data_IF_640471800356
#
_entry.id   IF_640471800356
#
_cell.length_a   1.000
_cell.length_b   1.000
_cell.length_c   1.000
_cell.angle_alpha   90.00
_cell.angle_beta   90.00
_cell.angle_gamma   90.00
#
_symmetry.space_group_name_H-M   'P 1'
#
loop_
_entity.id
_entity.type
_entity.pdbx_description
1 polymer ?
#
# COMPACT_ATOMS: atom_id res chain seq x y z
N UNK A 1 -14.64 1.69 -17.90
CA UNK A 1 -13.43 2.05 -16.82
C UNK A 1 -11.87 2.31 -17.15
N UNK A 2 -11.54 3.00 -16.49
CA UNK A 2 -10.31 3.79 -17.22
C UNK A 2 -8.97 3.28 -16.67
N UNK A 3 -8.15 2.61 -17.10
CA UNK A 3 -7.43 1.53 -16.45
C UNK A 3 -6.60 2.42 -16.71
N UNK A 4 -6.04 3.09 -15.57
CA UNK A 4 -4.61 3.65 -14.89
C UNK A 4 -3.55 2.19 -15.00
N UNK A 5 -2.89 3.06 -15.59
CA UNK A 5 -1.33 1.60 -15.16
C UNK A 5 -0.69 3.47 -15.08
N UNK A 6 0.49 2.45 -14.36
CA UNK A 6 1.73 3.69 -13.77
C UNK A 6 2.99 2.64 -14.48
N UNK A 7 3.60 2.90 -15.36
CA UNK A 7 5.05 2.85 -15.21
C UNK A 7 6.26 3.25 -15.06
N UNK A 8 6.98 2.49 -14.13
CA UNK A 8 8.63 3.17 -13.70
C UNK A 8 9.19 2.60 -13.96
N UNK A 9 10.83 2.82 -13.55
CA UNK A 9 11.79 2.15 -13.88
C UNK A 9 12.11 1.12 -14.28
N UNK A 10 11.41 0.16 -13.15
CA UNK A 10 11.62 -1.41 -13.16
C UNK A 10 10.19 -2.44 -12.96
N UNK A 11 9.11 -1.26 -12.62
CA UNK A 11 7.55 -1.76 -12.35
C UNK A 11 6.58 -1.06 -13.13
N UNK A 12 5.55 -2.02 -13.10
CA UNK A 12 4.34 -1.68 -14.07
C UNK A 12 3.19 -1.55 -12.54
N UNK A 13 2.59 -0.47 -12.48
CA UNK A 13 1.41 -0.35 -11.59
C UNK A 13 -0.05 -0.83 -12.56
N UNK A 14 -0.76 -1.69 -11.70
CA UNK A 14 -2.06 -1.64 -12.73
C UNK A 14 -3.37 -1.69 -11.76
N UNK A 15 -4.51 -2.18 -11.96
CA UNK A 15 -5.35 -2.02 -11.09
C UNK A 15 -5.60 -3.47 -10.49
N UNK A 16 -5.34 -3.37 -9.02
CA UNK A 16 -5.47 -4.52 -8.55
C UNK A 16 -6.48 -5.34 -8.37
N UNK A 17 -6.70 -6.55 -9.03
CA UNK A 17 -8.33 -7.11 -8.81
C UNK A 17 -8.17 -8.62 -8.76
N UNK A 18 -9.02 -9.50 -9.04
CA UNK A 18 -9.22 -11.02 -8.13
C UNK A 18 -8.58 -11.52 -9.23
N UNK A 19 -8.10 -11.08 -10.40
CA UNK A 19 -6.97 -11.92 -11.38
C UNK A 19 -6.04 -12.39 -10.58
N UNK A 20 -5.27 -11.81 -9.02
CA UNK A 20 -4.22 -11.39 -8.33
C UNK A 20 -4.24 -12.55 -7.19
N UNK A 21 -5.77 -13.15 -7.30
CA UNK A 21 -6.31 -13.72 -5.64
C UNK A 21 -5.04 -14.66 -4.91
N UNK A 22 -4.21 -15.24 -6.15
CA UNK A 22 -3.69 -17.00 -5.89
C UNK A 22 -1.94 -15.97 -5.00
N UNK A 23 -1.88 -14.80 -6.15
CA UNK A 23 -0.68 -14.23 -5.68
C UNK A 23 -0.93 -13.37 -4.22
N UNK A 24 -1.67 -12.67 -4.43
CA UNK A 24 -2.26 -11.77 -2.99
C UNK A 24 -2.11 -12.45 -1.36
N UNK A 25 -2.68 -14.21 -2.11
CA UNK A 25 -2.93 -15.07 -0.79
C UNK A 25 -1.43 -15.40 -0.32
N UNK A 26 -0.26 -15.35 -1.19
CA UNK A 26 0.69 -15.49 -0.55
C UNK A 26 1.78 -14.59 0.40
N UNK A 27 1.29 -13.48 0.33
CA UNK A 27 1.52 -12.29 1.17
C UNK A 27 0.46 -11.67 2.23
N UNK A 28 -1.11 -11.58 1.95
CA UNK A 28 -2.10 -11.70 2.84
C UNK A 28 -2.00 -12.61 3.89
N UNK A 29 -2.05 -13.94 3.44
CA UNK A 29 -2.23 -14.88 4.71
C UNK A 29 -1.02 -15.51 5.62
N UNK A 30 0.36 -14.69 5.05
CA UNK A 30 1.67 -14.41 6.09
C UNK A 30 1.70 -13.74 6.74
N UNK A 31 1.89 -14.39 8.14
CA UNK A 31 2.45 -13.60 9.32
C UNK A 31 3.38 -12.34 8.88
N UNK A 32 4.69 -13.44 8.80
CA UNK A 32 5.59 -12.49 8.45
C UNK A 32 5.56 -11.14 7.91
N UNK A 33 5.09 -11.37 6.67
CA UNK A 33 4.28 -10.46 5.59
C UNK A 33 3.42 -9.38 6.23
N UNK A 34 2.86 -9.80 7.54
CA UNK A 34 1.98 -9.00 7.69
C UNK A 34 1.59 -8.57 9.43
N UNK A 35 2.59 -8.90 10.02
CA UNK A 35 2.69 -8.99 11.54
C UNK A 35 2.61 -7.16 12.10
N UNK A 36 2.81 -6.20 11.13
CA UNK A 36 3.09 -4.99 11.43
C UNK A 36 1.52 -4.13 10.81
N UNK A 37 0.85 -5.32 10.12
CA UNK A 37 -0.36 -4.76 9.23
C UNK A 37 -1.83 -4.46 10.51
N UNK A 38 -2.87 -3.41 10.38
CA UNK A 38 -3.97 -3.26 10.88
C UNK A 38 -4.91 -4.59 9.88
N UNK A 39 -4.43 -4.54 8.77
CA UNK A 39 -5.88 -4.81 8.00
C UNK A 39 -5.87 -6.37 7.52
N UNK A 40 -4.50 -6.82 8.04
CA UNK A 40 -4.32 -8.25 7.70
C UNK A 40 -3.33 -9.03 9.07
N UNK A 41 -3.03 -9.69 8.85
CA UNK A 41 -2.87 -11.26 8.06
C UNK A 41 -4.79 -11.57 7.51
N UNK A 42 -5.19 -12.12 6.31
CA UNK A 42 -6.66 -12.19 6.01
C UNK A 42 -6.82 -13.58 6.62
N UNK A 43 -8.34 -14.01 7.06
CA UNK A 43 -8.08 -15.37 7.95
C UNK A 43 -7.70 -16.45 6.79
N UNK A 44 -8.14 -15.69 5.92
CA UNK A 44 -8.32 -17.17 4.63
C UNK A 44 -8.47 -16.47 3.02
N UNK A 45 -8.77 -17.25 2.16
CA UNK A 45 -9.07 -17.06 0.42
C UNK A 45 -10.21 -16.04 0.27
N UNK A 46 -10.85 -16.21 0.94
CA UNK A 46 -12.65 -15.79 0.93
C UNK A 46 -12.34 -14.57 1.50
N UNK A 47 -11.80 -14.02 2.55
CA UNK A 47 -11.81 -13.07 2.76
C UNK A 47 -10.85 -11.89 1.72
N UNK A 48 -9.73 -12.61 1.47
CA UNK A 48 -8.89 -11.73 -0.06
C UNK A 48 -9.63 -12.03 -0.83
N UNK A 49 -10.63 -12.70 -1.37
CA UNK A 49 -11.88 -11.96 -2.44
C UNK A 49 -12.69 -11.47 -1.99
N UNK A 50 -13.29 -11.28 -0.86
CA UNK A 50 -14.05 -10.04 -0.92
C UNK A 50 -13.35 -8.62 -1.02
N UNK A 51 -12.00 -8.97 0.25
CA UNK A 51 -10.97 -7.51 -0.43
C UNK A 51 -11.01 -6.93 -1.74
N UNK A 52 -10.47 -8.47 -2.45
CA UNK A 52 -10.26 -7.51 -4.24
C UNK A 52 -11.60 -7.45 -4.72
N UNK A 53 -12.78 -8.03 -4.55
CA UNK A 53 -14.18 -7.29 -4.82
C UNK A 53 -14.61 -5.91 -4.61
N UNK A 54 -14.48 -5.60 -3.49
CA UNK A 54 -14.73 -3.86 -2.88
C UNK A 54 -13.25 -3.69 -3.95
N UNK A 55 -12.12 -3.80 -4.04
CA UNK A 55 -11.06 -2.66 -4.76
C UNK A 55 -11.73 -2.34 -6.09
N UNK A 56 -12.48 -3.50 -7.12
CA UNK A 56 -12.76 -3.79 -8.75
C UNK A 56 -14.29 -2.82 -8.23
N UNK A 57 -14.69 -2.91 -7.47
CA UNK A 57 -16.16 -2.40 -7.34
C UNK A 57 -15.73 -0.61 -6.83
N UNK A 58 -14.67 -0.06 -6.34
CA UNK A 58 -14.31 0.82 -5.99
C UNK A 58 -13.60 1.66 -7.64
N UNK A 59 -12.91 0.43 -8.27
CA UNK A 59 -12.04 1.24 -9.67
C UNK A 59 -13.29 1.17 -10.79
N UNK A 60 -14.64 0.28 -10.62
CA UNK A 60 -15.58 0.78 -11.00
C UNK A 60 -16.11 2.28 -10.96
N UNK A 61 -16.10 3.30 -9.98
CA UNK A 61 -16.87 4.30 -9.81
C UNK A 61 -16.63 5.29 -10.60
N UNK A 62 -17.37 6.58 -10.86
CA UNK A 62 -16.70 8.25 -11.66
C UNK A 62 -15.60 8.32 -10.33
N UNK A 63 -15.54 8.69 -9.27
CA UNK A 63 -15.02 9.50 -8.49
C UNK A 63 -14.92 8.33 -7.20
N UNK A 64 -13.48 7.28 -7.36
CA UNK A 64 -13.05 6.56 -6.47
C UNK A 64 -12.50 7.34 -4.50
N UNK A 65 -13.13 6.44 -4.06
CA UNK A 65 -12.15 7.04 -2.78
C UNK A 65 -10.56 6.50 -2.55
N UNK A 66 -10.59 5.33 -3.08
CA UNK A 66 -9.13 4.95 -3.24
C UNK A 66 -8.76 4.06 -4.47
N UNK A 67 -7.14 4.09 -4.56
CA UNK A 67 -6.97 3.01 -5.58
C UNK A 67 -6.08 1.80 -5.05
N UNK A 68 -6.11 0.91 -5.31
CA UNK A 68 -5.12 -0.47 -4.90
C UNK A 68 -4.58 -0.63 -6.08
N UNK A 69 -3.51 -0.53 -6.35
CA UNK A 69 -2.58 -0.76 -7.67
C UNK A 69 -1.73 -2.40 -7.31
N UNK A 70 -1.86 -3.61 -8.56
CA UNK A 70 -0.92 -4.58 -8.27
C UNK A 70 0.04 -4.27 -8.55
N UNK A 71 1.83 -4.63 -8.01
CA UNK A 71 2.84 -4.26 -8.26
C UNK A 71 3.63 -5.07 -9.17
N UNK A 72 3.32 -5.41 -10.40
CA UNK A 72 4.25 -6.25 -11.44
C UNK A 72 5.50 -5.60 -11.29
N UNK A 73 6.75 -6.86 -11.46
CA UNK A 73 7.76 -6.57 -12.17
C UNK A 73 8.40 -7.69 -12.98
N UNK A 74 8.48 -7.65 -13.80
CA UNK A 74 9.02 -8.44 -15.51
C UNK A 74 7.02 -9.60 -15.42
N UNK A 75 6.16 -8.89 -15.28
CA UNK A 75 4.91 -9.65 -15.48
C UNK A 75 4.60 -10.50 -14.46
N UNK A 76 5.58 -10.37 -13.12
CA UNK A 76 5.07 -11.08 -12.41
C UNK A 76 4.88 -10.60 -10.92
N UNK A 77 3.53 -10.59 -10.35
CA UNK A 77 2.87 -9.67 -9.16
C UNK A 77 3.72 -9.95 -8.33
N UNK A 78 4.21 -8.76 -7.41
CA UNK A 78 5.23 -8.74 -6.59
C UNK A 78 4.49 -8.10 -5.14
N UNK A 79 3.42 -7.74 -5.35
CA UNK A 79 2.64 -6.90 -4.18
C UNK A 79 1.76 -5.66 -4.76
N UNK A 80 1.11 -5.47 -3.58
CA UNK A 80 0.44 -4.05 -4.17
C UNK A 80 0.91 -2.46 -2.99
N UNK A 81 0.79 -1.44 -4.05
CA UNK A 81 0.72 0.17 -3.37
C UNK A 81 -0.43 0.75 -3.52
N UNK A 82 -1.29 1.32 -2.63
CA UNK A 82 -2.61 2.04 -2.67
C UNK A 82 -2.42 3.53 -2.09
N UNK A 83 -3.42 4.31 -2.26
CA UNK A 83 -3.22 5.26 -2.20
C UNK A 83 -5.23 5.17 -1.65
N UNK A 84 -5.39 6.25 -0.77
CA UNK A 84 -6.74 6.53 0.19
C UNK A 84 -6.78 8.21 0.36
N UNK A 85 -7.76 8.86 -0.50
CA UNK A 85 -8.03 10.05 -0.28
C UNK A 85 -8.91 10.49 1.28
N UNK A 86 -8.62 11.64 1.91
CA UNK A 86 -9.20 11.76 3.17
C UNK A 86 -8.78 13.27 3.25
N UNK A 87 -9.71 13.72 3.21
CA UNK A 87 -9.42 15.36 3.92
C UNK A 87 -8.28 16.02 3.04
N UNK A 88 -8.29 15.95 1.45
CA UNK A 88 -7.32 16.71 0.80
C UNK A 88 -5.95 16.16 0.74
N UNK A 89 -6.04 14.97 1.61
CA UNK A 89 -4.80 14.20 1.72
C UNK A 89 -4.45 12.87 0.54
N UNK A 90 -3.54 12.44 0.52
CA UNK A 90 -3.06 11.36 -0.37
C UNK A 90 -2.85 10.46 0.89
N UNK A 91 -3.69 9.04 1.78
CA UNK A 91 -2.40 8.21 2.15
C UNK A 91 -2.11 7.00 1.69
N UNK A 92 -0.76 6.71 1.44
CA UNK A 92 -0.24 6.09 0.93
C UNK A 92 -0.12 4.59 1.43
N UNK A 93 -0.05 3.46 1.11
CA UNK A 93 0.25 2.29 1.57
C UNK A 93 1.15 1.20 0.67
N UNK A 94 1.74 0.14 1.15
CA UNK A 94 2.14 -0.67 0.34
C UNK A 94 2.50 -2.23 1.02
N UNK A 95 2.83 -3.00 0.36
CA UNK A 95 2.95 -4.30 0.71
C UNK A 95 3.57 -5.01 -0.19
N UNK A 96 4.73 -5.80 -0.13
CA UNK A 96 5.42 -6.50 -1.28
C UNK A 96 5.68 -7.88 -0.74
N UNK A 97 5.45 -9.24 -1.29
CA UNK A 97 5.77 -10.65 -0.75
C UNK A 97 7.27 -10.29 -0.72
N UNK A 98 7.28 -11.10 0.57
CA UNK A 98 8.75 -10.96 1.18
C UNK A 98 9.99 -11.41 0.32
N UNK A 99 9.87 -12.38 -0.41
CA UNK A 99 10.70 -12.69 -1.82
C UNK A 99 11.42 -11.72 -2.42
N UNK A 100 10.43 -10.51 -2.45
CA UNK A 100 11.14 -9.35 -3.20
C UNK A 100 11.29 -7.91 -2.26
N UNK A 101 11.77 -8.19 -1.28
CA UNK A 101 12.06 -7.38 0.21
C UNK A 101 13.52 -7.32 -0.42
N UNK A 102 13.67 -5.41 0.08
CA UNK A 102 15.72 -5.19 0.28
C UNK A 102 16.14 -4.58 -1.40
N UNK A 103 14.90 -5.08 -2.39
CA UNK A 103 15.46 -4.52 -4.32
C UNK A 103 15.12 -2.63 -3.86
N UNK A 104 14.01 -1.91 -3.41
CA UNK A 104 13.46 -0.79 -3.13
C UNK A 104 12.30 -0.87 -3.92
N UNK A 105 11.64 -1.72 -4.41
CA UNK A 105 10.79 -1.94 -5.25
C UNK A 105 9.61 -1.01 -4.78
N UNK A 106 9.14 -1.24 -3.14
CA UNK A 106 8.18 -0.51 -2.18
C UNK A 106 8.34 0.77 -2.36
N UNK A 107 9.75 1.52 -2.41
CA UNK A 107 9.76 2.74 -2.91
C UNK A 107 9.60 3.86 -4.59
N UNK A 108 9.72 2.68 -4.93
CA UNK A 108 9.86 2.88 -6.39
C UNK A 108 8.11 2.80 -6.90
N UNK A 109 7.02 2.43 -6.39
CA UNK A 109 6.19 2.02 -6.68
C UNK A 109 5.81 3.03 -5.68
N UNK A 110 5.36 3.41 -4.54
CA UNK A 110 4.94 4.94 -3.84
C UNK A 110 5.59 6.10 -4.72
N UNK A 111 6.64 6.09 -5.30
CA UNK A 111 7.26 7.17 -5.87
C UNK A 111 6.16 7.39 -6.85
N UNK A 112 5.71 5.93 -7.75
CA UNK A 112 5.13 6.12 -8.89
C UNK A 112 3.40 6.91 -8.86
N UNK A 113 3.35 6.76 -7.36
CA UNK A 113 2.13 6.77 -7.09
C UNK A 113 2.28 8.53 -6.63
N UNK A 114 3.06 9.06 -5.94
CA UNK A 114 3.39 10.21 -5.51
C UNK A 114 3.67 10.97 -7.01
N UNK A 115 4.09 10.46 -8.29
CA UNK A 115 4.40 11.85 -9.26
C UNK A 115 3.11 11.23 -9.93
N UNK A 116 2.09 10.65 -10.04
CA UNK A 116 1.05 10.64 -10.75
C UNK A 116 0.28 11.39 -10.57
N UNK A 117 -0.08 11.14 -9.35
CA UNK A 117 -1.43 11.74 -8.46
C UNK A 117 -1.19 13.51 -8.04
N UNK A 118 0.36 13.58 -8.17
CA UNK A 118 0.89 15.12 -7.88
C UNK A 118 0.38 16.13 -9.18
N UNK A 119 0.58 14.95 -10.22
CA UNK A 119 0.24 15.53 -11.46
C UNK A 119 -0.95 15.84 -11.58
N UNK A 120 -2.19 15.11 -10.89
CA UNK A 120 -3.69 15.17 -10.73
C UNK A 120 -3.97 16.36 -9.80
N UNK A 121 -3.23 16.82 -9.24
CA UNK A 121 -3.40 17.69 -8.39
C UNK A 121 -3.40 17.65 -6.35
N UNK A 122 -3.02 16.25 -6.44
CA UNK A 122 -2.87 15.38 -5.26
C UNK A 122 -1.98 16.55 -4.65
N UNK A 123 -1.56 17.13 -3.40
CA UNK A 123 -0.30 18.16 -3.31
C UNK A 123 -0.03 17.38 -1.85
N UNK A 124 -0.57 16.88 -0.64
CA UNK A 124 -0.23 16.30 0.30
C UNK A 124 -0.65 14.83 0.23
N UNK A 125 0.79 13.91 0.52
CA UNK A 125 0.96 12.76 1.06
C UNK A 125 1.11 12.26 2.58
N UNK A 126 0.29 11.58 3.02
CA UNK A 126 0.89 10.91 4.37
C UNK A 126 0.99 9.33 4.17
N UNK A 127 1.47 9.31 5.55
CA UNK A 127 1.88 7.73 5.20
C UNK A 127 1.55 7.32 7.04
N UNK A 128 1.75 6.17 7.18
CA UNK A 128 1.73 5.60 8.87
C UNK A 128 2.32 4.09 8.74
N UNK A 129 2.85 3.78 9.93
CA UNK A 129 3.29 2.50 10.34
C UNK A 129 3.66 2.30 11.78
N UNK A 130 3.72 0.74 12.04
CA UNK A 130 4.16 0.90 13.08
C UNK A 130 5.55 1.05 13.58
N UNK A 131 6.16 1.85 14.77
CA UNK A 131 7.07 2.11 15.12
C UNK A 131 8.40 0.97 15.08
N UNK A 132 7.74 -0.56 14.66
CA UNK A 132 8.78 -1.56 15.18
C UNK A 132 8.82 -1.86 13.85
N UNK A 133 8.16 -1.18 12.42
CA UNK A 133 8.34 -1.29 10.87
C UNK A 133 9.59 -1.00 10.79
N UNK A 134 10.22 -0.65 10.61
CA UNK A 134 11.79 -0.40 10.33
C UNK A 134 11.80 -0.30 8.91
N UNK A 135 11.56 -1.26 7.72
CA UNK A 135 11.72 -1.29 6.68
C UNK A 135 10.21 0.02 5.96
N UNK A 136 9.33 0.22 6.89
CA UNK A 136 8.83 0.77 6.39
C UNK A 136 8.42 2.40 6.54
N UNK A 137 9.11 2.57 7.70
CA UNK A 137 9.28 4.18 7.76
C UNK A 137 10.43 3.99 7.03
N UNK A 138 11.50 3.89 6.85
CA UNK A 138 12.89 4.05 6.02
C UNK A 138 12.18 4.42 4.56
N UNK A 139 11.44 3.28 4.20
CA UNK A 139 10.47 4.19 2.79
C UNK A 139 10.17 5.10 2.69
N UNK A 140 9.55 5.64 3.95
CA UNK A 140 8.74 6.73 4.11
C UNK A 140 9.79 7.91 3.88
N UNK A 141 11.24 7.97 4.93
CA UNK A 141 12.53 8.70 4.62
C UNK A 141 12.67 8.80 2.82
N UNK A 142 12.92 7.67 2.25
CA UNK A 142 13.61 7.29 0.96
C UNK A 142 12.54 8.25 0.06
N UNK A 143 10.83 8.31 0.08
CA UNK A 143 10.35 9.45 -0.52
C UNK A 143 10.35 10.20 -0.62
N UNK A 144 11.05 10.76 1.06
CA UNK A 144 10.92 12.13 1.00
C UNK A 144 10.25 12.72 2.10
N UNK A 145 9.82 11.46 2.73
CA UNK A 145 8.54 12.33 3.46
C UNK A 145 9.26 12.33 5.32
N UNK A 146 8.58 13.61 6.11
CA UNK A 146 9.10 13.92 7.25
C UNK A 146 8.38 13.52 8.28
N UNK A 147 8.96 12.48 9.06
CA UNK A 147 8.02 12.38 10.19
C UNK A 147 7.21 13.53 10.97
N UNK A 148 5.83 13.50 11.20
CA UNK A 148 5.48 14.31 11.66
C UNK A 148 4.64 13.97 13.02
N UNK A 149 4.40 12.97 13.65
CA UNK A 149 3.77 12.01 14.83
C UNK A 149 4.63 10.76 15.24
N UNK A 150 4.01 10.55 16.45
CA UNK A 150 3.43 9.31 16.95
C UNK A 150 2.66 9.39 17.83
N UNK A 151 2.07 8.41 17.75
CA UNK A 151 0.99 7.55 19.01
C UNK A 151 0.88 6.31 19.05
N UNK A 152 0.12 6.54 20.33
CA UNK A 152 0.16 4.88 20.92
C UNK A 152 -1.44 4.40 20.10
N UNK A 153 -2.01 3.46 20.70
CA UNK A 153 -3.17 2.05 20.20
C UNK A 153 -3.40 2.28 19.26
N UNK A 154 -2.41 2.04 18.55
CA UNK A 154 -2.27 0.84 17.24
C UNK A 154 -2.47 -0.72 17.82
N UNK A 155 -3.26 -0.84 16.70
CA UNK A 155 -4.03 -2.37 16.55
C UNK A 155 -3.63 -3.49 15.46
N UNK A 156 -2.63 -4.11 15.67
CA UNK A 156 -2.00 -4.81 14.51
C UNK A 156 -2.87 -6.19 14.62
N UNK A 157 -3.78 -6.17 13.37
CA UNK A 157 -4.76 -7.29 13.40
C UNK A 157 -3.95 -8.78 14.27
N UNK A 158 -2.72 -8.86 13.59
CA UNK A 158 -1.85 -10.26 14.12
C UNK A 158 -1.44 -10.23 15.79
N UNK A 159 -1.38 -8.91 16.57
CA UNK A 159 -1.00 -8.61 17.63
C UNK A 159 -2.09 -8.70 18.11
N UNK A 160 -2.62 -9.45 19.97
CA UNK A 160 -3.00 -8.70 20.88
C UNK A 160 -2.92 -7.85 21.88
N UNK A 161 -1.45 -7.03 21.82
CA UNK A 161 -0.68 -6.03 21.84
C UNK A 161 -0.48 -4.56 21.70
N UNK A 162 -1.27 -3.33 21.71
CA UNK A 162 -1.31 -2.39 20.83
C UNK A 162 0.50 -1.80 21.33
N UNK A 163 0.40 -1.46 19.73
CA UNK A 163 1.93 -0.99 19.54
C UNK A 163 1.80 0.85 19.33
N UNK A 164 2.84 1.23 18.78
CA UNK A 164 2.86 2.81 18.74
C UNK A 164 2.91 2.78 17.23
N UNK A 165 2.36 3.92 16.54
CA UNK A 165 2.56 4.34 15.21
C UNK A 165 3.16 5.73 14.88
N UNK A 166 4.00 6.25 14.23
CA UNK A 166 4.56 7.09 13.22
C UNK A 166 3.32 7.65 12.10
N UNK A 167 3.59 8.92 11.77
CA UNK A 167 2.92 9.69 11.21
C UNK A 167 4.11 10.31 10.04
N UNK A 168 4.20 10.03 8.86
CA UNK A 168 4.55 10.64 7.71
C UNK A 168 4.20 11.61 7.23
N UNK A 169 4.53 12.52 6.45
CA UNK A 169 4.14 13.30 5.75
C UNK A 169 4.86 14.09 4.30
N UNK A 170 4.56 14.37 3.26
CA UNK A 170 5.39 15.23 2.05
C UNK A 170 4.31 16.05 1.71
N UNK A 171 4.38 16.85 1.26
CA UNK A 171 3.98 18.14 0.90
C UNK A 171 4.59 18.80 -0.61
N UNK A 172 4.12 18.78 -1.66
CA UNK A 172 4.29 19.22 -2.79
C UNK A 172 4.05 20.68 -3.07
#
# INVERSE_FOLDING_TARGET
MRRIEIKTKRLLLVPLGLEYLKSVNEYALNYENTKYMCHLPKQDSEETRSFLQEVEAEWAKESPGFYEFAVLCENVHIGAVSIYFENDAGELGWILNRKYWGCGYAAEAAKGLIDFFSNQGCRHFIAHCDTENVASYKTMEKLGMIRTGQSGGRKNRASAVESFEYRYELTM
#
